data_IF_571440204175
#
_entry.id   IF_571440204175
#
_cell.length_a   1.000
_cell.length_b   1.000
_cell.length_c   1.000
_cell.angle_alpha   90.00
_cell.angle_beta   90.00
_cell.angle_gamma   90.00
#
_symmetry.space_group_name_H-M   'P 1'
#
loop_
_entity.id
_entity.type
_entity.pdbx_description
1 polymer ?
#
# COMPACT_ATOMS: atom_id res chain seq x y z
N UNK A 1 11.45 10.18 6.03
CA UNK A 1 10.41 9.31 4.47
C UNK A 1 11.33 7.64 4.65
N UNK A 2 10.75 6.87 5.41
CA UNK A 2 10.75 5.31 5.51
C UNK A 2 11.65 4.60 4.22
N UNK A 3 12.82 4.11 4.66
CA UNK A 3 13.56 3.37 3.30
C UNK A 3 12.49 2.63 2.55
N UNK A 4 12.19 1.83 3.18
CA UNK A 4 10.67 0.52 2.50
C UNK A 4 9.88 1.00 1.75
N UNK A 5 9.34 2.11 2.48
CA UNK A 5 8.06 3.07 1.55
C UNK A 5 8.93 3.22 0.18
N UNK A 6 10.32 4.38 0.30
CA UNK A 6 10.61 5.05 -0.74
C UNK A 6 10.78 4.28 -2.03
N UNK A 7 11.59 2.62 -1.62
CA UNK A 7 11.72 1.86 -2.31
C UNK A 7 10.56 1.19 -3.11
N UNK A 8 9.23 1.16 -2.21
CA UNK A 8 7.92 0.74 -2.70
C UNK A 8 7.63 1.90 -4.22
N UNK A 9 7.68 2.90 -3.48
CA UNK A 9 7.38 4.00 -4.04
C UNK A 9 8.13 4.13 -5.80
N UNK A 10 9.83 3.56 -5.23
CA UNK A 10 10.29 3.71 -6.53
C UNK A 10 10.23 2.72 -7.53
N UNK A 11 9.78 1.75 -6.86
CA UNK A 11 9.62 -0.12 -7.98
C UNK A 11 8.25 0.20 -8.46
N UNK A 12 6.89 0.95 -7.96
CA UNK A 12 5.62 0.92 -8.44
C UNK A 12 5.85 2.05 -9.47
N UNK A 13 6.63 3.42 -9.39
CA UNK A 13 6.58 4.39 -10.04
C UNK A 13 7.22 3.79 -11.47
N UNK A 14 8.30 2.97 -11.20
CA UNK A 14 9.15 2.41 -12.48
C UNK A 14 8.04 1.63 -13.47
N UNK A 15 7.30 1.16 -12.77
CA UNK A 15 6.23 -0.32 -13.53
C UNK A 15 5.23 0.28 -13.63
N UNK A 16 4.59 1.39 -12.98
CA UNK A 16 3.58 2.71 -13.56
C UNK A 16 3.84 3.74 -13.70
N UNK A 17 4.79 4.53 -14.65
CA UNK A 17 4.99 5.96 -14.30
C UNK A 17 3.82 6.69 -14.46
N UNK A 18 4.00 7.69 -13.94
CA UNK A 18 2.97 8.43 -14.30
C UNK A 18 3.01 9.46 -15.15
N UNK A 19 2.24 9.74 -16.32
CA UNK A 19 2.25 10.65 -17.39
C UNK A 19 0.64 11.85 -16.74
N UNK A 20 0.84 11.82 -15.88
CA UNK A 20 -0.57 13.02 -15.40
C UNK A 20 -1.67 12.25 -15.34
N UNK A 21 -2.00 10.67 -15.24
CA UNK A 21 -2.98 10.61 -14.70
C UNK A 21 -2.86 9.57 -13.12
N UNK A 22 -3.86 9.47 -12.10
CA UNK A 22 -3.73 9.00 -10.99
C UNK A 22 -4.40 7.63 -11.08
N UNK A 23 -3.29 6.38 -11.89
CA UNK A 23 -4.01 5.38 -12.21
C UNK A 23 -3.27 4.22 -10.93
N UNK A 24 -2.50 4.27 -10.61
CA UNK A 24 -2.62 4.23 -9.32
C UNK A 24 -1.62 5.16 -7.64
N UNK A 25 -2.13 4.92 -6.60
CA UNK A 25 -1.85 5.68 -5.67
C UNK A 25 -1.87 4.43 -5.02
N UNK A 26 -0.64 4.76 -3.53
CA UNK A 26 -0.46 4.15 -2.31
C UNK A 26 -0.81 5.16 -1.17
N UNK A 27 -1.50 5.08 -0.20
CA UNK A 27 -1.33 5.68 1.22
C UNK A 27 -0.88 4.38 1.75
N UNK A 28 -0.31 5.01 3.22
CA UNK A 28 -0.25 3.79 4.46
C UNK A 28 -0.37 4.74 5.79
N UNK A 29 -1.00 4.28 6.68
CA UNK A 29 -1.62 4.86 8.01
C UNK A 29 -1.10 4.12 9.16
N UNK A 30 -0.31 4.53 9.90
CA UNK A 30 0.12 3.70 11.05
C UNK A 30 -1.16 3.70 12.33
N UNK A 31 -0.68 2.85 13.48
CA UNK A 31 -1.52 2.85 14.76
C UNK A 31 -1.68 4.32 15.59
N UNK A 32 -1.11 5.26 14.93
CA UNK A 32 -1.58 6.96 15.43
C UNK A 32 -2.50 7.83 14.71
N UNK A 33 -2.95 7.69 13.26
CA UNK A 33 -3.20 7.50 12.30
C UNK A 33 -2.81 8.44 11.58
N UNK A 34 -1.63 8.65 11.71
CA UNK A 34 -0.47 9.60 10.68
C UNK A 34 -0.34 8.83 9.28
N UNK A 35 -0.37 9.46 8.61
CA UNK A 35 -0.48 9.02 6.77
C UNK A 35 1.68 8.77 6.72
N UNK A 36 1.65 8.17 6.08
CA UNK A 36 3.28 8.68 5.32
C UNK A 36 3.70 9.80 5.06
N UNK A 37 2.98 10.57 4.45
CA UNK A 37 3.69 12.04 4.14
C UNK A 37 4.16 12.65 5.83
N UNK A 38 3.59 12.31 6.99
CA UNK A 38 3.35 12.74 7.89
C UNK A 38 5.09 12.73 8.71
N UNK A 39 5.98 13.70 8.95
CA UNK A 39 7.01 13.83 9.86
C UNK A 39 6.89 12.67 10.78
N UNK A 40 5.93 12.19 12.08
CA UNK A 40 6.38 11.77 12.51
C UNK A 40 5.60 10.32 12.27
N UNK A 41 5.17 9.67 11.10
CA UNK A 41 4.90 8.12 10.57
C UNK A 41 5.90 7.82 11.04
N UNK A 42 5.10 6.41 11.24
CA UNK A 42 6.20 5.09 11.99
C UNK A 42 6.25 3.69 11.33
N UNK A 43 6.58 3.27 10.74
CA UNK A 43 6.14 2.37 10.04
C UNK A 43 6.41 1.13 10.69
N UNK A 44 6.71 0.61 11.72
CA UNK A 44 7.15 -0.39 12.54
C UNK A 44 5.57 -0.92 13.36
N UNK A 45 4.73 0.31 13.69
CA UNK A 45 3.06 0.29 13.84
C UNK A 45 2.09 0.41 12.94
N UNK A 46 2.74 -0.11 11.74
CA UNK A 46 1.98 0.25 10.15
C UNK A 46 0.56 -0.53 10.62
N UNK A 47 -0.63 0.08 10.01
CA UNK A 47 -1.83 -0.30 10.31
C UNK A 47 -2.52 -0.85 9.40
N UNK A 48 -2.61 0.22 8.50
CA UNK A 48 -3.24 0.26 6.80
C UNK A 48 -2.41 0.46 6.11
N UNK A 49 -2.24 -0.18 4.83
CA UNK A 49 -2.06 0.65 3.40
C UNK A 49 -3.43 0.30 2.44
N UNK A 50 -3.58 1.41 1.76
CA UNK A 50 -4.53 1.90 0.84
C UNK A 50 -3.78 1.72 -0.84
N UNK A 51 -4.47 0.92 -1.19
CA UNK A 51 -4.08 0.61 -3.15
C UNK A 51 -5.15 1.80 -3.50
N UNK A 52 -4.96 2.62 -4.68
CA UNK A 52 -6.18 3.33 -5.41
C UNK A 52 -5.36 2.98 -6.67
N UNK A 53 -5.99 1.97 -7.36
CA UNK A 53 -5.85 1.16 -8.60
C UNK A 53 -7.24 1.45 -9.78
N UNK A 54 -7.13 2.83 -10.29
CA UNK A 54 -8.39 2.64 -11.48
C UNK A 54 -9.82 2.97 -11.19
N UNK A 55 -9.68 3.85 -9.63
CA UNK A 55 -11.06 3.83 -9.22
C UNK A 55 -11.40 2.92 -8.35
N UNK A 56 -10.94 1.98 -7.71
CA UNK A 56 -10.29 0.68 -7.01
C UNK A 56 -9.72 1.26 -6.07
N UNK A 57 -10.95 1.08 -4.74
CA UNK A 57 -9.91 0.93 -3.49
C UNK A 57 -9.87 -0.60 -2.85
N UNK A 58 -8.43 -1.14 -2.34
CA UNK A 58 -8.14 -2.16 -1.61
C UNK A 58 -7.20 -1.42 -0.30
N UNK A 59 -7.96 -2.21 0.74
CA UNK A 59 -7.26 -1.61 2.02
C UNK A 59 -6.26 -3.42 2.06
N UNK A 60 -5.40 -3.17 2.91
CA UNK A 60 -4.83 -3.84 3.37
C UNK A 60 -4.36 -3.19 4.92
N UNK A 61 -5.51 -4.28 6.01
CA UNK A 61 -5.15 -3.67 7.26
C UNK A 61 -4.98 -4.64 8.16
N UNK A 62 -4.19 -4.43 9.00
CA UNK A 62 -3.37 -5.07 9.87
C UNK A 62 -4.24 -5.62 11.08
N UNK A 63 -4.70 -6.57 11.83
CA UNK A 63 -5.50 -7.28 13.22
C UNK A 63 -4.18 -7.31 14.03
N UNK A 64 -4.75 -7.89 15.43
CA UNK A 64 -3.91 -8.84 16.25
C UNK A 64 -2.73 -9.51 15.73
N UNK A 65 -1.63 -9.63 16.51
CA UNK A 65 -0.16 -9.80 15.98
C UNK A 65 -0.45 -9.73 14.48
N UNK A 66 0.14 -10.27 13.54
CA UNK A 66 0.64 -10.48 12.47
C UNK A 66 -0.49 -11.13 11.46
N UNK A 67 -1.41 -11.05 12.13
CA UNK A 67 -2.67 -11.45 10.84
C UNK A 67 -3.36 -9.86 10.00
N UNK A 68 -3.37 -10.06 8.82
CA UNK A 68 -3.51 -9.22 7.88
C UNK A 68 -4.79 -9.35 6.93
N UNK A 69 -5.69 -8.53 6.77
CA UNK A 69 -7.09 -8.67 5.81
C UNK A 69 -6.71 -7.98 4.64
N UNK A 70 -6.92 -8.18 3.52
CA UNK A 70 -7.44 -7.47 2.62
C UNK A 70 -8.62 -7.41 1.78
N UNK A 71 -9.33 -6.04 2.14
CA UNK A 71 -10.30 -5.74 1.82
C UNK A 71 -10.72 -4.78 0.52
N UNK A 72 -11.63 -5.14 -0.62
CA UNK A 72 -12.06 -4.12 -1.31
C UNK A 72 -13.25 -3.70 -1.26
N UNK A 73 -12.99 -2.22 -1.08
CA UNK A 73 -14.05 -1.28 -1.06
C UNK A 73 -15.41 -0.95 -2.11
N UNK A 74 -14.62 -1.23 -3.45
CA UNK A 74 -15.57 -0.88 -4.25
C UNK A 74 -15.98 -1.85 -5.54
N UNK A 75 -15.62 -3.17 -4.83
CA UNK A 75 -15.64 -4.25 -6.01
C UNK A 75 -15.14 -4.58 -7.56
N UNK A 76 -13.80 -5.16 -7.21
CA UNK A 76 -12.91 -5.07 -8.34
C UNK A 76 -13.37 -5.71 -9.15
N UNK A 77 -12.96 -4.95 -10.49
CA UNK A 77 -13.16 -5.62 -12.06
C UNK A 77 -12.28 -6.68 -12.40
N UNK A 78 -13.35 -7.65 -12.80
CA UNK A 78 -12.17 -8.98 -13.50
C UNK A 78 -11.26 -8.80 -14.38
N UNK A 79 -11.12 -7.99 -14.84
CA UNK A 79 -9.79 -7.32 -15.68
C UNK A 79 -8.96 -6.85 -15.43
N UNK A 80 -9.16 -6.24 -14.60
CA UNK A 80 -8.03 -5.56 -13.56
C UNK A 80 -7.42 -6.60 -12.34
N UNK A 81 -7.93 -7.52 -12.02
CA UNK A 81 -7.22 -8.57 -10.61
C UNK A 81 -5.72 -8.70 -10.94
N UNK A 82 -5.46 -9.27 -12.29
CA UNK A 82 -4.09 -9.32 -12.60
C UNK A 82 -3.14 -8.51 -12.36
N UNK A 83 -3.70 -7.20 -12.48
CA UNK A 83 -2.69 -5.88 -12.54
C UNK A 83 -2.78 -5.87 -11.07
N UNK A 84 -3.69 -5.86 -10.08
CA UNK A 84 -3.95 -5.67 -8.67
C UNK A 84 -2.96 -7.17 -7.96
N UNK A 85 -3.46 -7.81 -8.58
CA UNK A 85 -2.32 -9.11 -7.97
C UNK A 85 -0.53 -8.76 -7.58
N UNK A 86 -0.46 -8.16 -8.91
CA UNK A 86 1.30 -7.55 -9.39
C UNK A 86 1.15 -6.22 -8.16
N UNK A 87 0.57 -5.67 -8.05
CA UNK A 87 0.96 -4.39 -6.77
C UNK A 87 0.60 -4.77 -6.33
N UNK A 88 0.27 -5.98 -5.38
CA UNK A 88 -0.02 -6.40 -3.87
C UNK A 88 1.06 -7.05 -3.90
N UNK A 89 1.84 -8.12 -4.86
CA UNK A 89 2.92 -8.42 -5.02
C UNK A 89 3.80 -7.20 -4.37
N UNK A 90 4.20 -5.93 -5.41
CA UNK A 90 5.52 -5.22 -4.68
C UNK A 90 5.30 -4.70 -3.45
N UNK A 91 3.78 -4.30 -3.44
CA UNK A 91 3.72 -3.42 -1.65
C UNK A 91 4.35 -4.64 -0.90
N UNK A 92 3.54 -5.38 -0.52
CA UNK A 92 3.78 -6.86 0.20
C UNK A 92 5.32 -7.13 0.11
N UNK A 93 6.35 -7.56 -0.71
CA UNK A 93 7.65 -7.30 -0.89
C UNK A 93 8.34 -6.42 0.20
N UNK A 94 8.09 -5.23 0.40
CA UNK A 94 8.71 -4.42 0.46
C UNK A 94 7.83 -4.07 2.49
N UNK A 95 6.85 -4.54 2.76
CA UNK A 95 5.71 -4.25 3.68
C UNK A 95 6.31 -5.48 4.60
N UNK A 96 7.18 -6.29 4.07
CA UNK A 96 7.91 -7.83 4.50
C UNK A 96 9.08 -7.30 4.94
N UNK A 97 9.54 -6.44 5.40
CA UNK A 97 11.09 -5.81 5.51
C UNK A 97 10.89 -5.01 6.60
N UNK A 98 9.90 -4.68 7.18
CA UNK A 98 9.67 -3.76 8.43
C UNK A 98 9.77 -4.86 9.94
N UNK A 99 10.60 -4.31 10.10
CA UNK A 99 9.90 -5.06 11.86
C UNK A 99 9.24 -4.37 12.35
N UNK A 100 7.76 -4.89 12.59
CA UNK A 100 6.77 -4.47 13.14
C UNK A 100 6.59 -4.91 14.79
N UNK A 101 6.00 -3.86 15.42
CA UNK A 101 5.94 -3.99 16.56
C UNK A 101 4.60 -4.71 17.51
#
# INVERSE_FOLDING_TARGET
>A
MNENFINMYTELNRKYPDIYGRDLRIDAIDRKDRYDDDKLFDETILDVVRIYYKQQTISIERYYENNWEIEDEDYIKFEDFREIGKILSIVMKHISRIELD
#
